data_IF_122126853040
#
_entry.id   IF_122126853040
#
_cell.length_a   1.000
_cell.length_b   1.000
_cell.length_c   1.000
_cell.angle_alpha   90.00
_cell.angle_beta   90.00
_cell.angle_gamma   90.00
#
_symmetry.space_group_name_H-M   'P 1'
#
loop_
_entity.id
_entity.type
_entity.pdbx_description
1 polymer ?
2 non-polymer ?
3 non-polymer ?
4 non-polymer ?
5 water ?
#
# COMPACT_ATOMS: atom_id res chain seq x y z
N UNK A 5 31.15 12.30 0.10
CA UNK A 5 30.89 11.82 1.45
C UNK A 5 29.49 11.21 1.53
N UNK A 6 29.37 10.15 2.31
CA UNK A 6 28.06 9.56 2.57
C UNK A 6 27.18 10.59 3.28
N UNK A 7 25.89 10.58 2.96
CA UNK A 7 24.94 11.48 3.60
C UNK A 7 24.59 10.97 4.99
N UNK A 8 24.52 9.65 5.13
CA UNK A 8 24.12 9.00 6.37
C UNK A 8 24.77 7.64 6.47
N UNK A 9 25.14 7.24 7.68
CA UNK A 9 25.47 5.86 7.94
C UNK A 9 24.62 5.45 9.13
N UNK A 10 23.80 4.41 8.95
CA UNK A 10 22.90 3.95 10.00
C UNK A 10 23.32 2.55 10.41
N UNK A 11 23.72 2.40 11.67
CA UNK A 11 24.11 1.09 12.21
C UNK A 11 22.98 0.51 13.04
N UNK A 12 22.72 -0.78 12.89
CA UNK A 12 21.65 -1.41 13.63
C UNK A 12 22.05 -2.80 14.09
N UNK A 13 21.36 -3.29 15.11
CA UNK A 13 21.60 -4.64 15.61
C UNK A 13 21.28 -5.69 14.55
N UNK A 14 20.18 -5.48 13.82
CA UNK A 14 19.76 -6.44 12.81
C UNK A 14 19.35 -5.70 11.56
N UNK A 15 19.61 -6.31 10.41
CA UNK A 15 19.05 -5.84 9.14
C UNK A 15 18.38 -7.00 8.45
N UNK A 16 17.07 -6.87 8.20
CA UNK A 16 16.35 -7.85 7.40
C UNK A 16 16.40 -7.36 5.96
N UNK A 17 17.11 -8.08 5.09
CA UNK A 17 17.39 -7.58 3.75
C UNK A 17 16.22 -7.76 2.78
N UNK A 18 15.47 -8.85 2.95
CA UNK A 18 14.43 -9.28 2.01
C UNK A 18 15.04 -9.65 0.64
N UNK A 19 16.36 -9.74 0.58
CA UNK A 19 17.00 -10.21 -0.65
C UNK A 19 16.88 -11.73 -0.80
N UNK A 20 16.94 -12.41 0.34
CA UNK A 20 16.67 -13.84 0.40
C UNK A 20 15.88 -14.05 1.66
N UNK A 21 14.89 -14.95 1.63
CA UNK A 21 14.11 -15.26 2.83
C UNK A 21 15.05 -15.72 3.92
N UNK A 22 14.87 -15.19 5.13
CA UNK A 22 15.67 -15.63 6.26
C UNK A 22 16.94 -14.84 6.49
N UNK A 23 17.40 -14.10 5.48
CA UNK A 23 18.66 -13.37 5.63
C UNK A 23 18.54 -12.17 6.56
N UNK A 24 19.35 -12.21 7.63
CA UNK A 24 19.40 -11.14 8.62
C UNK A 24 20.86 -10.81 8.87
N UNK A 25 21.25 -9.56 8.64
CA UNK A 25 22.62 -9.14 8.91
C UNK A 25 22.72 -8.66 10.35
N UNK A 26 23.77 -9.07 11.06
CA UNK A 26 23.89 -8.67 12.45
C UNK A 26 24.98 -7.64 12.58
N UNK A 27 24.69 -6.57 13.32
CA UNK A 27 25.67 -5.53 13.59
C UNK A 27 26.29 -4.97 12.32
N UNK A 28 25.42 -4.67 11.35
CA UNK A 28 25.87 -4.07 10.11
C UNK A 28 25.35 -2.66 9.99
N UNK A 29 25.81 -1.94 8.99
CA UNK A 29 25.41 -0.55 8.80
C UNK A 29 25.09 -0.30 7.35
N UNK A 30 24.20 0.64 7.12
CA UNK A 30 23.83 1.05 5.78
C UNK A 30 24.37 2.46 5.52
N UNK A 31 25.21 2.58 4.50
CA UNK A 31 25.69 3.90 4.05
C UNK A 31 24.81 4.37 2.91
N UNK A 32 24.40 5.64 2.97
CA UNK A 32 23.45 6.21 2.02
C UNK A 32 24.08 7.37 1.27
N UNK A 33 24.00 7.33 -0.05
CA UNK A 33 24.45 8.47 -0.86
C UNK A 33 23.49 8.68 -2.02
N UNK A 34 23.16 9.94 -2.28
CA UNK A 34 22.26 10.30 -3.37
C UNK A 34 20.90 9.62 -3.22
N UNK A 35 20.48 9.43 -1.97
CA UNK A 35 19.17 8.86 -1.70
C UNK A 35 19.12 7.34 -1.82
N UNK A 36 20.26 6.72 -2.12
CA UNK A 36 20.32 5.27 -2.36
C UNK A 36 21.24 4.56 -1.38
N UNK A 37 21.03 3.25 -1.22
CA UNK A 37 21.91 2.40 -0.42
C UNK A 37 23.24 2.24 -1.18
N UNK A 38 24.31 2.82 -0.63
CA UNK A 38 25.59 2.85 -1.32
C UNK A 38 26.52 1.73 -0.84
N UNK A 39 26.33 1.31 0.39
CA UNK A 39 27.12 0.23 0.95
C UNK A 39 26.41 -0.41 2.13
N UNK A 40 26.63 -1.71 2.31
CA UNK A 40 26.15 -2.42 3.48
C UNK A 40 27.36 -3.14 4.09
N UNK A 41 27.82 -2.67 5.26
CA UNK A 41 29.11 -3.06 5.79
C UNK A 41 29.00 -3.44 7.26
N UNK A 42 29.97 -4.23 7.76
CA UNK A 42 30.05 -4.45 9.21
C UNK A 42 30.16 -3.10 9.93
N UNK A 43 29.48 -2.98 11.07
CA UNK A 43 29.40 -1.68 11.76
C UNK A 43 30.77 -1.20 12.21
N UNK A 44 31.70 -2.14 12.37
CA UNK A 44 33.07 -1.83 12.76
C UNK A 44 33.79 -1.01 11.68
N UNK A 45 33.45 -1.26 10.42
CA UNK A 45 34.07 -0.57 9.29
C UNK A 45 33.48 0.83 9.08
N UNK A 46 32.40 1.15 9.78
CA UNK A 46 31.63 2.36 9.52
C UNK A 46 32.17 3.65 10.15
N UNK A 47 32.76 3.53 11.35
CA UNK A 47 33.34 4.69 12.02
C UNK A 47 34.55 5.22 11.24
N UNK A 48 35.17 4.33 10.47
CA UNK A 48 36.30 4.69 9.64
C UNK A 48 35.90 5.42 8.38
N UNK A 49 34.59 5.50 8.12
CA UNK A 49 34.06 6.21 6.97
C UNK A 49 33.47 7.55 7.41
N UNK A 50 33.44 8.51 6.49
CA UNK A 50 32.92 9.84 6.81
C UNK A 50 31.47 9.98 6.38
N UNK A 51 30.69 10.74 7.15
CA UNK A 51 29.28 10.89 6.86
C UNK A 51 28.75 12.20 7.40
N UNK A 52 27.80 12.80 6.70
CA UNK A 52 27.18 14.03 7.18
C UNK A 52 26.35 13.76 8.44
N UNK A 53 25.84 12.54 8.56
CA UNK A 53 25.09 12.13 9.73
C UNK A 53 25.40 10.68 10.08
N UNK A 54 25.46 10.39 11.38
CA UNK A 54 25.67 9.02 11.82
C UNK A 54 24.63 8.67 12.87
N UNK A 55 24.11 7.45 12.79
CA UNK A 55 23.03 7.04 13.68
C UNK A 55 23.27 5.60 14.11
N UNK A 56 23.26 5.39 15.43
CA UNK A 56 23.44 4.07 16.03
C UNK A 56 22.10 3.64 16.59
N UNK A 57 21.67 2.44 16.22
CA UNK A 57 20.38 1.94 16.66
C UNK A 57 20.52 0.57 17.31
N UNK A 58 21.03 0.55 18.55
CA UNK A 58 21.18 -0.73 19.27
C UNK A 58 19.79 -1.30 19.57
N UNK A 59 19.66 -2.62 19.48
CA UNK A 59 18.38 -3.30 19.67
C UNK A 59 17.31 -2.91 18.67
N UNK A 60 17.72 -2.35 17.53
CA UNK A 60 16.76 -2.05 16.46
C UNK A 60 16.98 -2.97 15.28
N UNK A 61 15.88 -3.27 14.57
CA UNK A 61 15.99 -3.93 13.29
C UNK A 61 15.72 -2.89 12.20
N UNK A 62 16.56 -2.88 11.17
CA UNK A 62 16.38 -2.05 9.98
C UNK A 62 15.82 -2.96 8.92
N UNK A 64 13.32 -2.91 4.84
CA UNK A 64 12.69 -2.02 3.86
C UNK A 64 11.39 -1.42 4.42
N UNK A 65 11.06 -0.21 3.98
CA UNK A 65 9.83 0.43 4.38
C UNK A 65 8.66 -0.40 3.87
N UNK A 66 7.55 -0.36 4.60
CA UNK A 66 6.40 -1.17 4.22
C UNK A 66 5.65 -0.48 3.08
N UNK A 67 5.15 -1.28 2.15
CA UNK A 67 4.46 -0.74 0.98
C UNK A 67 2.97 -1.09 1.05
N UNK A 68 2.15 -0.06 1.29
CA UNK A 68 0.70 -0.23 1.35
C UNK A 68 0.15 -0.22 -0.08
N UNK A 69 -0.16 -1.41 -0.59
CA UNK A 69 -0.49 -1.56 -2.00
C UNK A 69 -1.95 -1.19 -2.35
N UNK A 70 -2.73 -0.84 -1.34
CA UNK A 70 -4.12 -0.44 -1.59
C UNK A 70 -4.72 0.36 -0.44
N UNK A 71 -4.85 1.66 -0.64
CA UNK A 71 -5.48 2.53 0.35
C UNK A 71 -6.49 3.47 -0.28
N UNK A 72 -7.35 4.04 0.57
CA UNK A 72 -8.22 5.16 0.22
C UNK A 72 -8.01 6.17 1.34
N UNK A 73 -6.86 6.85 1.27
CA UNK A 73 -6.29 7.52 2.42
C UNK A 73 -7.21 8.54 3.07
N UNK A 74 -7.88 9.36 2.27
CA UNK A 74 -8.75 10.39 2.81
C UNK A 74 -9.89 9.84 3.69
N UNK A 76 -9.62 8.18 6.18
CA UNK A 76 -9.21 8.33 7.59
C UNK A 76 -10.24 9.18 8.34
N UNK A 77 -10.81 10.17 7.67
CA UNK A 77 -11.79 11.06 8.29
C UNK A 77 -13.14 10.39 8.58
N UNK A 78 -13.31 9.16 8.10
CA UNK A 78 -14.57 8.45 8.28
C UNK A 78 -14.39 7.23 9.17
N UNK A 79 -13.27 7.18 9.89
CA UNK A 79 -12.93 6.02 10.71
C UNK A 79 -14.04 5.68 11.70
N UNK A 80 -14.61 4.47 11.59
CA UNK A 80 -15.59 4.00 12.56
C UNK A 80 -17.01 4.47 12.31
N UNK A 81 -17.24 5.14 11.19
CA UNK A 81 -18.58 5.64 10.86
C UNK A 81 -19.53 4.61 10.23
N UNK A 82 -18.98 3.51 9.73
CA UNK A 82 -19.80 2.54 8.99
C UNK A 82 -19.36 1.11 9.21
N UNK A 83 -19.60 0.59 10.41
CA UNK A 83 -19.28 -0.80 10.73
C UNK A 83 -20.48 -1.75 10.45
N UNK A 84 -20.18 -3.04 10.36
CA UNK A 84 -21.19 -4.11 10.36
C UNK A 84 -22.09 -4.19 9.13
N UNK A 85 -21.53 -3.78 8.00
CA UNK A 85 -22.24 -3.86 6.72
C UNK A 85 -21.37 -4.62 5.74
N UNK A 86 -22.01 -5.39 4.86
CA UNK A 86 -21.31 -6.06 3.77
C UNK A 86 -21.13 -5.03 2.65
N UNK A 87 -20.25 -5.34 1.70
CA UNK A 87 -19.79 -4.32 0.74
C UNK A 87 -20.86 -3.47 0.06
N UNK A 89 -24.15 -2.94 0.50
CA UNK A 89 -24.92 -2.16 1.47
C UNK A 89 -24.07 -1.01 2.04
N UNK A 90 -22.84 -1.34 2.41
CA UNK A 90 -21.89 -0.36 2.94
C UNK A 90 -21.65 0.80 1.97
N UNK A 91 -21.38 0.50 0.70
CA UNK A 91 -21.17 1.56 -0.29
C UNK A 91 -22.45 2.34 -0.58
N UNK A 92 -23.52 1.61 -0.88
CA UNK A 92 -24.76 2.21 -1.37
C UNK A 92 -25.45 3.07 -0.33
N UNK A 93 -25.52 2.56 0.90
CA UNK A 93 -26.36 3.19 1.90
C UNK A 93 -25.62 3.98 2.97
N UNK A 94 -24.30 3.87 3.00
CA UNK A 94 -23.52 4.52 4.05
C UNK A 94 -22.37 5.34 3.47
N UNK A 95 -21.46 4.67 2.78
CA UNK A 95 -20.25 5.34 2.30
C UNK A 95 -20.52 6.37 1.19
N UNK A 96 -21.17 5.95 0.10
CA UNK A 96 -21.39 6.91 -0.97
C UNK A 96 -22.23 8.12 -0.55
N UNK A 97 -23.31 7.92 0.24
CA UNK A 97 -24.03 9.13 0.67
C UNK A 97 -23.18 10.05 1.55
N UNK A 98 -22.34 9.49 2.41
CA UNK A 98 -21.49 10.30 3.27
C UNK A 98 -20.42 11.03 2.44
N UNK A 99 -19.91 10.34 1.43
CA UNK A 99 -18.93 10.94 0.51
C UNK A 99 -19.57 12.04 -0.33
N UNK A 100 -20.82 11.86 -0.74
CA UNK A 100 -21.53 12.91 -1.45
C UNK A 100 -21.71 14.17 -0.60
N UNK A 101 -21.83 13.99 0.70
CA UNK A 101 -21.98 15.12 1.61
C UNK A 101 -20.69 15.89 1.89
N UNK A 102 -19.59 15.18 2.03
CA UNK A 102 -18.38 15.80 2.60
C UNK A 102 -17.14 15.84 1.73
N UNK A 103 -17.10 15.06 0.66
CA UNK A 103 -15.85 14.97 -0.11
C UNK A 103 -15.65 16.09 -1.13
N UNK A 104 -14.68 16.95 -0.87
CA UNK A 104 -14.19 17.95 -1.82
C UNK A 104 -12.69 18.02 -1.64
N UNK A 105 -12.03 18.98 -2.27
CA UNK A 105 -10.57 19.09 -2.15
C UNK A 105 -10.10 19.14 -0.71
N UNK A 106 -10.85 19.86 0.13
CA UNK A 106 -10.44 20.07 1.52
C UNK A 106 -10.41 18.77 2.31
N UNK A 107 -11.49 18.00 2.19
CA UNK A 107 -11.60 16.69 2.79
C UNK A 107 -10.44 15.79 2.35
N UNK A 108 -10.21 15.74 1.05
CA UNK A 108 -9.20 14.84 0.51
C UNK A 108 -7.79 15.24 0.95
N UNK A 109 -7.51 16.53 0.97
CA UNK A 109 -6.20 17.00 1.42
C UNK A 109 -6.02 16.70 2.91
N UNK A 110 -6.98 17.14 3.73
CA UNK A 110 -6.90 16.93 5.17
C UNK A 110 -6.84 15.45 5.52
N UNK A 111 -7.68 14.66 4.87
CA UNK A 111 -7.76 13.23 5.16
C UNK A 111 -6.52 12.49 4.71
N UNK A 112 -5.96 12.90 3.57
CA UNK A 112 -4.76 12.25 3.08
C UNK A 112 -3.61 12.54 4.02
N UNK A 113 -3.51 13.80 4.47
CA UNK A 113 -2.46 14.17 5.42
C UNK A 113 -2.56 13.37 6.71
N UNK A 114 -3.77 13.27 7.27
CA UNK A 114 -3.99 12.49 8.49
C UNK A 114 -3.54 11.04 8.29
N UNK A 115 -3.96 10.46 7.18
CA UNK A 115 -3.62 9.08 6.86
C UNK A 115 -2.10 8.91 6.76
N UNK A 117 0.29 10.75 8.16
CA UNK A 117 0.84 10.76 9.51
C UNK A 117 0.74 9.40 10.18
N UNK A 118 -0.43 8.78 10.09
CA UNK A 118 -0.62 7.46 10.70
C UNK A 118 0.25 6.41 10.01
N UNK A 120 3.15 6.81 8.21
CA UNK A 120 4.56 6.99 8.55
C UNK A 120 4.83 6.49 9.97
N UNK A 121 3.92 6.80 10.90
CA UNK A 121 4.08 6.37 12.29
C UNK A 121 4.18 4.84 12.41
N UNK A 122 3.60 4.12 11.46
CA UNK A 122 3.64 2.67 11.52
C UNK A 122 4.61 2.02 10.54
N UNK A 123 5.47 2.83 9.94
CA UNK A 123 6.54 2.27 9.10
C UNK A 123 6.18 2.06 7.64
N UNK A 124 5.09 2.67 7.19
CA UNK A 124 4.74 2.64 5.77
C UNK A 124 5.46 3.78 5.03
N UNK A 125 6.15 3.43 3.94
CA UNK A 125 6.90 4.41 3.15
C UNK A 125 6.26 4.66 1.79
N UNK A 126 5.51 3.69 1.28
CA UNK A 126 4.89 3.85 -0.03
C UNK A 126 3.41 3.60 0.12
N UNK A 127 2.60 4.47 -0.46
CA UNK A 127 1.15 4.25 -0.48
C UNK A 127 0.64 4.24 -1.91
N UNK A 128 -0.06 3.15 -2.27
CA UNK A 128 -0.75 3.06 -3.55
C UNK A 128 -2.19 3.47 -3.30
N UNK A 129 -2.47 4.75 -3.45
CA UNK A 129 -3.76 5.30 -3.05
C UNK A 129 -4.77 5.27 -4.18
N UNK A 131 -8.52 7.42 -4.85
CA UNK A 131 -9.63 8.23 -4.35
C UNK A 131 -10.12 9.25 -5.38
N UNK A 132 -10.59 10.41 -4.90
CA UNK A 132 -11.08 11.48 -5.77
C UNK A 132 -10.27 12.73 -5.51
N UNK A 133 -10.48 13.79 -6.28
CA UNK A 133 -9.73 15.04 -6.08
C UNK A 133 -8.23 14.78 -6.02
N UNK A 134 -7.73 14.21 -7.10
CA UNK A 134 -6.41 13.62 -7.12
C UNK A 134 -5.30 14.63 -6.91
N UNK A 135 -5.54 15.88 -7.27
CA UNK A 135 -4.53 16.92 -7.07
C UNK A 135 -4.29 17.16 -5.59
N UNK A 136 -5.34 16.94 -4.79
CA UNK A 136 -5.22 17.08 -3.34
C UNK A 136 -4.42 15.95 -2.74
N UNK A 137 -4.62 14.72 -3.22
CA UNK A 137 -3.80 13.60 -2.76
C UNK A 137 -2.33 13.83 -3.15
N UNK A 138 -2.12 14.32 -4.37
CA UNK A 138 -0.77 14.58 -4.85
C UNK A 138 -0.09 15.63 -3.98
N UNK A 139 -0.83 16.70 -3.66
CA UNK A 139 -0.26 17.75 -2.83
C UNK A 139 0.12 17.20 -1.47
N UNK A 140 -0.76 16.38 -0.89
CA UNK A 140 -0.48 15.79 0.41
C UNK A 140 0.75 14.90 0.34
N UNK A 141 0.89 14.15 -0.76
CA UNK A 141 2.02 13.24 -0.91
C UNK A 141 3.35 13.98 -1.01
N UNK A 142 3.36 15.10 -1.72
CA UNK A 142 4.58 15.88 -1.83
C UNK A 142 4.92 16.51 -0.48
N UNK A 143 3.89 16.89 0.27
CA UNK A 143 4.09 17.45 1.60
C UNK A 143 4.69 16.43 2.58
N UNK A 144 4.14 15.23 2.61
CA UNK A 144 4.60 14.24 3.58
C UNK A 144 5.96 13.67 3.21
N UNK A 145 6.25 13.60 1.91
CA UNK A 145 7.49 13.02 1.43
C UNK A 145 7.40 11.51 1.22
N UNK A 147 6.51 8.01 -0.73
CA UNK A 147 6.49 7.60 -2.13
C UNK A 147 5.02 7.36 -2.42
N UNK A 148 4.44 8.16 -3.30
CA UNK A 148 2.98 8.23 -3.43
C UNK A 148 2.48 7.89 -4.82
N UNK A 149 1.58 6.92 -4.89
CA UNK A 149 0.86 6.62 -6.13
C UNK A 149 -0.57 7.12 -5.99
N UNK A 150 -0.95 8.08 -6.83
CA UNK A 150 -2.27 8.69 -6.77
C UNK A 150 -3.18 8.01 -7.78
N UNK A 151 -4.21 7.34 -7.28
CA UNK A 151 -5.10 6.58 -8.13
C UNK A 151 -6.33 7.39 -8.49
N UNK A 152 -6.47 7.71 -9.77
CA UNK A 152 -7.56 8.57 -10.21
C UNK A 152 -8.80 7.71 -10.40
N UNK A 153 -9.71 7.74 -9.43
CA UNK A 153 -10.87 6.87 -9.49
C UNK A 153 -11.77 7.23 -10.66
N UNK A 154 -12.32 6.21 -11.28
CA UNK A 154 -13.23 6.43 -12.39
C UNK A 154 -14.51 5.65 -12.12
N UNK A 155 -15.64 6.35 -12.19
CA UNK A 155 -16.97 5.76 -12.02
C UNK A 155 -17.82 6.20 -13.20
N UNK A 156 -19.04 5.66 -13.29
CA UNK A 156 -19.94 6.07 -14.36
C UNK A 156 -20.94 7.13 -13.86
N UNK A 157 -21.28 7.08 -12.58
CA UNK A 157 -22.28 8.00 -12.05
C UNK A 157 -21.72 9.36 -11.63
N UNK A 158 -22.55 10.42 -11.74
CA UNK A 158 -22.07 11.76 -11.34
C UNK A 158 -21.88 11.89 -9.85
N UNK A 159 -20.84 12.62 -9.47
CA UNK A 159 -20.53 12.90 -8.08
C UNK A 159 -20.15 14.36 -8.04
N UNK A 160 -19.87 14.88 -6.85
CA UNK A 160 -19.39 16.26 -6.78
C UNK A 160 -18.09 16.42 -7.56
N UNK A 161 -17.28 15.37 -7.60
CA UNK A 161 -16.01 15.42 -8.31
C UNK A 161 -16.10 15.46 -9.83
N UNK A 162 -16.92 14.58 -10.40
CA UNK A 162 -16.99 14.46 -11.86
C UNK A 162 -18.35 13.93 -12.31
N UNK A 163 -18.73 14.24 -13.55
CA UNK A 163 -20.11 14.04 -13.98
C UNK A 163 -20.35 12.72 -14.73
N UNK A 164 -19.29 12.17 -15.33
CA UNK A 164 -19.36 10.90 -16.05
C UNK A 164 -17.95 10.34 -16.23
N UNK A 165 -17.85 9.12 -16.74
CA UNK A 165 -16.54 8.46 -16.86
C UNK A 165 -15.50 9.30 -17.59
N UNK A 166 -15.88 9.88 -18.73
CA UNK A 166 -14.97 10.75 -19.46
C UNK A 166 -14.48 11.93 -18.62
N UNK A 167 -15.32 12.41 -17.71
CA UNK A 167 -14.97 13.55 -16.86
C UNK A 167 -13.98 13.11 -15.76
N UNK A 168 -14.17 11.93 -15.18
CA UNK A 168 -13.21 11.43 -14.19
C UNK A 168 -11.83 11.32 -14.84
N UNK A 169 -11.82 10.82 -16.08
CA UNK A 169 -10.58 10.61 -16.82
C UNK A 169 -9.91 11.93 -17.17
N UNK A 170 -10.69 12.87 -17.72
CA UNK A 170 -10.15 14.15 -18.12
C UNK A 170 -9.61 14.93 -16.93
N UNK A 171 -10.34 14.88 -15.82
CA UNK A 171 -9.91 15.61 -14.63
C UNK A 171 -8.66 15.01 -14.02
N UNK A 172 -8.60 13.67 -13.97
CA UNK A 172 -7.42 12.99 -13.47
C UNK A 172 -6.20 13.33 -14.30
N UNK A 174 -5.79 15.98 -16.24
CA UNK A 174 -5.45 17.38 -16.07
C UNK A 174 -4.65 17.59 -14.80
N UNK A 175 -5.09 16.94 -13.72
CA UNK A 175 -4.38 17.04 -12.43
C UNK A 175 -2.99 16.41 -12.50
N UNK A 176 -2.88 15.25 -13.15
CA UNK A 176 -1.59 14.60 -13.37
C UNK A 176 -0.60 15.57 -14.01
N UNK A 177 -1.08 16.35 -14.97
CA UNK A 177 -0.22 17.29 -15.73
C UNK A 177 0.39 18.39 -14.85
N UNK A 178 -0.16 18.60 -13.66
CA UNK A 178 0.32 19.61 -12.72
C UNK A 178 1.45 19.08 -11.82
N UNK A 179 1.75 17.80 -11.91
CA UNK A 179 2.73 17.15 -11.02
C UNK A 179 3.74 16.30 -11.79
N UNK A 180 4.12 16.74 -12.98
CA UNK A 180 5.05 15.99 -13.82
C UNK A 180 6.47 16.12 -13.29
N UNK A 181 7.28 15.09 -13.53
CA UNK A 181 8.68 15.14 -13.16
C UNK A 181 8.94 15.02 -11.67
N UNK A 182 7.93 14.53 -10.93
CA UNK A 182 8.12 14.31 -9.50
C UNK A 182 8.50 12.86 -9.26
N UNK A 183 9.70 12.65 -8.74
CA UNK A 183 10.27 11.33 -8.57
C UNK A 183 9.43 10.44 -7.65
N UNK A 184 8.81 11.04 -6.64
CA UNK A 184 8.11 10.29 -5.60
C UNK A 184 6.61 10.35 -5.76
N UNK A 185 6.15 10.87 -6.89
CA UNK A 185 4.72 11.02 -7.11
C UNK A 185 4.37 10.44 -8.47
N UNK A 186 3.43 9.48 -8.48
CA UNK A 186 3.05 8.79 -9.71
C UNK A 186 1.52 8.66 -9.79
N UNK A 187 0.90 9.22 -10.85
CA UNK A 187 -0.54 9.06 -11.06
C UNK A 187 -0.86 7.75 -11.76
N UNK A 188 -1.94 7.10 -11.35
CA UNK A 188 -2.40 5.87 -11.99
C UNK A 188 -3.85 6.06 -12.41
N UNK A 189 -4.33 5.20 -13.29
CA UNK A 189 -5.76 5.19 -13.61
C UNK A 189 -6.46 4.18 -12.72
N UNK A 190 -7.56 4.59 -12.08
CA UNK A 190 -8.22 3.70 -11.12
C UNK A 190 -9.71 3.48 -11.38
N UNK A 191 -10.04 2.78 -12.47
CA UNK A 191 -11.45 2.39 -12.67
C UNK A 191 -11.92 1.63 -11.43
N UNK A 192 -13.07 2.02 -10.89
CA UNK A 192 -13.42 1.60 -9.53
C UNK A 192 -13.53 0.09 -9.35
N UNK A 193 -14.34 -0.56 -10.18
CA UNK A 193 -14.62 -1.99 -10.04
C UNK A 193 -15.37 -2.45 -11.28
N UNK A 194 -15.41 -3.77 -11.52
CA UNK A 194 -16.18 -4.24 -12.68
C UNK A 194 -17.66 -3.79 -12.67
N UNK A 195 -18.25 -3.64 -11.48
CA UNK A 195 -19.68 -3.37 -11.37
C UNK A 195 -20.03 -1.88 -11.36
N UNK A 196 -19.03 -1.03 -11.58
CA UNK A 196 -19.26 0.42 -11.62
C UNK A 196 -18.63 1.03 -12.85
N UNK A 197 -18.11 0.18 -13.73
CA UNK A 197 -17.38 0.67 -14.90
C UNK A 197 -17.82 -0.12 -16.11
N UNK A 198 -18.09 0.58 -17.23
CA UNK A 198 -18.62 -0.11 -18.41
C UNK A 198 -17.52 -0.64 -19.30
N UNK A 199 -17.85 -1.53 -20.25
CA UNK A 199 -16.86 -2.04 -21.20
C UNK A 199 -16.17 -0.88 -21.93
N UNK A 200 -16.96 0.10 -22.37
CA UNK A 200 -16.37 1.22 -23.11
C UNK A 200 -15.37 2.00 -22.25
N UNK A 201 -15.70 2.21 -20.99
CA UNK A 201 -14.78 2.92 -20.10
C UNK A 201 -13.52 2.11 -19.84
N UNK A 202 -13.66 0.80 -19.68
CA UNK A 202 -12.48 -0.05 -19.49
C UNK A 202 -11.58 0.04 -20.72
N UNK A 203 -12.16 0.02 -21.91
CA UNK A 203 -11.34 0.13 -23.12
C UNK A 203 -10.60 1.46 -23.20
N UNK A 204 -11.28 2.54 -22.81
CA UNK A 204 -10.63 3.86 -22.81
C UNK A 204 -9.46 3.88 -21.82
N UNK A 205 -9.63 3.19 -20.70
CA UNK A 205 -8.57 3.11 -19.70
C UNK A 205 -7.38 2.33 -20.21
N UNK A 206 -7.64 1.20 -20.88
CA UNK A 206 -6.57 0.38 -21.46
C UNK A 206 -5.75 1.20 -22.45
N UNK A 207 -6.44 1.86 -23.37
CA UNK A 207 -5.81 2.70 -24.37
C UNK A 207 -5.01 3.84 -23.74
N UNK A 208 -5.61 4.53 -22.78
CA UNK A 208 -4.93 5.66 -22.16
C UNK A 208 -3.73 5.22 -21.35
N UNK A 209 -3.89 4.15 -20.56
CA UNK A 209 -2.79 3.64 -19.74
C UNK A 209 -1.59 3.20 -20.61
N UNK A 210 -1.89 2.58 -21.74
CA UNK A 210 -0.84 2.18 -22.67
C UNK A 210 -0.12 3.37 -23.28
N UNK A 211 -0.90 4.35 -23.75
CA UNK A 211 -0.34 5.56 -24.35
C UNK A 211 0.56 6.32 -23.38
N UNK A 212 0.09 6.46 -22.14
CA UNK A 212 0.79 7.30 -21.16
C UNK A 212 1.67 6.49 -20.22
N UNK A 213 1.71 5.17 -20.41
CA UNK A 213 2.46 4.26 -19.53
C UNK A 213 2.10 4.44 -18.07
N UNK A 215 -0.02 2.72 -14.57
CA UNK A 215 -0.58 1.54 -13.93
C UNK A 215 -2.10 1.67 -13.91
N UNK A 216 -2.77 0.53 -13.79
CA UNK A 216 -4.21 0.48 -13.59
C UNK A 216 -4.46 -0.16 -12.22
N UNK A 217 -5.33 0.47 -11.43
CA UNK A 217 -5.57 0.08 -10.05
C UNK A 217 -7.08 -0.10 -9.91
N UNK A 218 -7.54 -1.30 -9.53
CA UNK A 218 -8.97 -1.63 -9.61
C UNK A 218 -9.34 -2.65 -8.56
N UNK A 219 -10.50 -2.50 -7.91
CA UNK A 219 -11.02 -3.54 -7.01
C UNK A 219 -11.61 -4.66 -7.87
N UNK A 220 -11.06 -5.87 -7.79
CA UNK A 220 -11.52 -6.97 -8.63
C UNK A 220 -11.80 -8.25 -7.83
N UNK A 221 -12.97 -8.85 -8.07
CA UNK A 221 -13.38 -10.09 -7.41
C UNK A 221 -13.40 -9.98 -5.88
N UNK A 222 -13.88 -8.84 -5.37
CA UNK A 222 -13.95 -8.66 -3.92
C UNK A 222 -15.02 -9.54 -3.25
N UNK A 223 -16.14 -9.77 -3.94
CA UNK A 223 -17.25 -10.54 -3.36
C UNK A 223 -17.82 -11.59 -4.30
N UNK A 224 -18.50 -12.58 -3.73
CA UNK A 224 -19.15 -13.60 -4.53
C UNK A 224 -20.30 -12.98 -5.32
N UNK A 225 -20.96 -11.99 -4.72
CA UNK A 225 -22.04 -11.31 -5.42
C UNK A 225 -21.56 -10.61 -6.69
N UNK A 226 -20.41 -9.92 -6.60
CA UNK A 226 -19.83 -9.28 -7.78
C UNK A 226 -19.58 -10.31 -8.89
N UNK A 227 -18.95 -11.41 -8.51
CA UNK A 227 -18.58 -12.42 -9.50
C UNK A 227 -19.81 -13.09 -10.12
N UNK A 228 -20.80 -13.42 -9.29
CA UNK A 228 -22.02 -14.06 -9.82
C UNK A 228 -22.88 -13.12 -10.63
N UNK A 229 -23.03 -11.89 -10.15
CA UNK A 229 -23.80 -10.88 -10.89
C UNK A 229 -23.17 -10.55 -12.24
N UNK A 230 -21.85 -10.60 -12.32
CA UNK A 230 -21.16 -10.33 -13.58
C UNK A 230 -21.58 -11.31 -14.67
N UNK A 231 -21.77 -12.57 -14.31
CA UNK A 231 -22.16 -13.59 -15.28
C UNK A 231 -23.52 -13.22 -15.86
N UNK A 232 -24.43 -12.80 -14.99
CA UNK A 232 -25.76 -12.38 -15.42
C UNK A 232 -25.71 -11.17 -16.33
N UNK A 233 -24.89 -10.20 -15.98
CA UNK A 233 -24.89 -8.92 -16.66
C UNK A 233 -23.97 -8.87 -17.88
N UNK A 234 -22.86 -9.60 -17.80
CA UNK A 234 -21.84 -9.53 -18.86
C UNK A 234 -21.54 -10.87 -19.50
N UNK A 235 -22.14 -11.92 -18.97
CA UNK A 235 -22.03 -13.23 -19.59
C UNK A 235 -20.83 -14.05 -19.13
N UNK A 236 -19.99 -13.46 -18.28
CA UNK A 236 -18.82 -14.18 -17.79
C UNK A 236 -18.36 -13.53 -16.50
N UNK A 237 -17.51 -14.22 -15.75
CA UNK A 237 -17.00 -13.68 -14.49
C UNK A 237 -16.12 -12.49 -14.79
N UNK A 238 -15.92 -11.58 -13.80
CA UNK A 238 -15.24 -10.32 -14.10
C UNK A 238 -13.84 -10.48 -14.69
N UNK A 239 -13.03 -11.38 -14.16
CA UNK A 239 -11.68 -11.53 -14.72
C UNK A 239 -11.71 -11.90 -16.20
N UNK A 240 -12.64 -12.77 -16.60
CA UNK A 240 -12.72 -13.18 -18.00
C UNK A 240 -13.17 -12.02 -18.87
N UNK A 241 -14.11 -11.24 -18.36
CA UNK A 241 -14.54 -10.01 -19.02
C UNK A 241 -13.36 -9.05 -19.19
N UNK A 242 -12.60 -8.83 -18.11
CA UNK A 242 -11.46 -7.91 -18.20
C UNK A 242 -10.38 -8.42 -19.15
N UNK A 243 -10.20 -9.73 -19.21
CA UNK A 243 -9.26 -10.28 -20.18
C UNK A 243 -9.73 -9.95 -21.59
N UNK A 244 -11.02 -10.15 -21.83
CA UNK A 244 -11.61 -9.86 -23.13
C UNK A 244 -11.43 -8.38 -23.52
N UNK A 245 -11.48 -7.51 -22.51
CA UNK A 245 -11.32 -6.07 -22.72
C UNK A 245 -9.86 -5.58 -22.76
N UNK A 246 -8.93 -6.46 -22.42
CA UNK A 246 -7.51 -6.12 -22.52
C UNK A 246 -6.90 -5.57 -21.25
N UNK A 247 -7.63 -5.66 -20.13
CA UNK A 247 -7.19 -5.03 -18.88
C UNK A 247 -6.11 -5.83 -18.12
N UNK A 248 -6.02 -7.13 -18.36
CA UNK A 248 -5.11 -7.96 -17.57
C UNK A 248 -3.71 -7.95 -18.18
N UNK A 249 -2.76 -7.41 -17.44
CA UNK A 249 -1.40 -7.23 -17.94
C UNK A 249 -0.55 -6.82 -16.75
N UNK A 250 0.78 -6.73 -16.93
CA UNK A 250 1.60 -6.38 -15.77
C UNK A 250 1.35 -5.00 -15.17
N UNK A 251 0.64 -4.11 -15.88
CA UNK A 251 0.37 -2.78 -15.32
C UNK A 251 -0.81 -2.77 -14.35
N UNK A 252 -1.52 -3.89 -14.25
CA UNK A 252 -2.72 -3.97 -13.42
C UNK A 252 -2.41 -4.40 -11.97
N UNK A 253 -2.77 -3.55 -11.02
CA UNK A 253 -2.78 -3.90 -9.61
C UNK A 253 -4.23 -4.19 -9.24
N UNK A 254 -4.54 -5.46 -9.05
CA UNK A 254 -5.91 -5.89 -8.78
C UNK A 254 -6.15 -6.01 -7.29
N UNK A 255 -6.87 -5.05 -6.72
CA UNK A 255 -7.12 -5.06 -5.29
C UNK A 255 -8.15 -6.12 -4.91
N UNK A 256 -7.95 -6.72 -3.73
CA UNK A 256 -8.85 -7.72 -3.13
C UNK A 256 -8.65 -9.12 -3.69
N UNK A 258 -10.50 -11.78 -3.91
CA UNK A 258 -10.91 -12.69 -2.86
C UNK A 258 -11.53 -13.98 -3.41
N UNK A 259 -12.41 -13.83 -4.40
CA UNK A 259 -13.12 -14.98 -4.95
C UNK A 259 -12.53 -15.43 -6.27
N UNK A 260 -11.68 -16.46 -6.22
CA UNK A 260 -10.98 -16.93 -7.39
C UNK A 260 -11.11 -18.44 -7.52
N UNK A 261 -11.35 -18.93 -8.73
CA UNK A 261 -11.20 -20.36 -8.97
C UNK A 261 -9.81 -20.63 -9.48
N UNK A 262 -9.44 -21.90 -9.68
CA UNK A 262 -8.07 -22.20 -10.06
C UNK A 262 -7.72 -21.67 -11.44
N UNK A 263 -8.70 -21.64 -12.34
CA UNK A 263 -8.49 -21.11 -13.68
C UNK A 263 -8.13 -19.63 -13.64
N UNK A 264 -8.73 -18.91 -12.68
CA UNK A 264 -8.47 -17.48 -12.54
C UNK A 264 -7.09 -17.21 -11.92
N UNK A 265 -6.64 -18.10 -11.05
CA UNK A 265 -5.27 -18.03 -10.54
C UNK A 265 -4.26 -18.14 -11.68
N UNK A 266 -4.50 -19.08 -12.59
CA UNK A 266 -3.58 -19.26 -13.72
C UNK A 266 -3.69 -18.10 -14.71
N UNK A 267 -4.89 -17.59 -14.92
CA UNK A 267 -5.12 -16.42 -15.76
C UNK A 267 -4.30 -15.24 -15.26
N UNK A 268 -4.35 -15.02 -13.94
CA UNK A 268 -3.60 -13.95 -13.32
C UNK A 268 -2.10 -14.14 -13.56
N UNK A 269 -1.63 -15.37 -13.34
CA UNK A 269 -0.21 -15.69 -13.54
C UNK A 269 0.24 -15.47 -15.00
N UNK A 270 -0.57 -15.90 -15.95
CA UNK A 270 -0.25 -15.74 -17.37
C UNK A 270 -0.12 -14.27 -17.77
N UNK A 271 -1.03 -13.45 -17.28
CA UNK A 271 -1.03 -12.04 -17.65
C UNK A 271 -0.13 -11.17 -16.79
N UNK A 272 0.41 -11.76 -15.73
CA UNK A 272 1.40 -11.08 -14.91
C UNK A 272 0.88 -9.88 -14.13
N UNK A 273 -0.40 -9.90 -13.80
CA UNK A 273 -0.96 -8.86 -12.95
C UNK A 273 -0.45 -9.12 -11.54
N UNK A 274 -0.65 -8.15 -10.65
CA UNK A 274 -0.38 -8.35 -9.24
C UNK A 274 -1.70 -8.18 -8.48
N UNK A 275 -1.74 -8.69 -7.25
CA UNK A 275 -2.91 -8.43 -6.40
C UNK A 275 -2.51 -7.69 -5.13
N UNK A 276 -3.45 -6.90 -4.60
CA UNK A 276 -3.28 -6.34 -3.27
C UNK A 276 -4.19 -7.10 -2.31
N UNK A 277 -3.59 -7.78 -1.34
CA UNK A 277 -4.34 -8.53 -0.36
C UNK A 277 -4.68 -7.62 0.83
N UNK A 278 -5.97 -7.50 1.11
CA UNK A 278 -6.46 -6.59 2.15
C UNK A 278 -7.27 -7.35 3.18
N UNK A 279 -6.59 -8.15 4.03
CA UNK A 279 -7.30 -9.10 4.89
C UNK A 279 -8.28 -8.47 5.90
N UNK A 280 -7.93 -7.38 6.57
CA UNK A 280 -8.85 -6.83 7.57
C UNK A 280 -10.17 -6.41 6.93
N UNK A 281 -10.10 -5.71 5.80
CA UNK A 281 -11.31 -5.27 5.12
C UNK A 281 -12.13 -6.44 4.58
N UNK A 282 -11.44 -7.47 4.09
CA UNK A 282 -12.13 -8.67 3.59
C UNK A 282 -12.86 -9.41 4.71
N UNK A 284 -13.76 -7.82 7.73
CA UNK A 284 -14.70 -6.88 8.32
C UNK A 284 -15.97 -6.71 7.49
N UNK A 285 -15.83 -6.69 6.16
CA UNK A 285 -17.00 -6.59 5.28
C UNK A 285 -17.59 -7.97 4.97
N UNK A 286 -16.96 -9.02 5.51
CA UNK A 286 -17.43 -10.40 5.33
C UNK A 286 -17.41 -10.81 3.86
N UNK A 287 -16.33 -10.42 3.17
CA UNK A 287 -16.15 -10.73 1.77
C UNK A 287 -15.59 -12.13 1.56
N UNK A 288 -14.66 -12.53 2.44
CA UNK A 288 -14.06 -13.85 2.34
C UNK A 288 -12.54 -13.88 2.43
N UNK A 289 -11.96 -15.02 2.10
CA UNK A 289 -10.51 -15.23 2.20
C UNK A 289 -9.85 -15.38 0.83
N UNK A 290 -9.03 -14.40 0.45
CA UNK A 290 -8.26 -14.49 -0.79
C UNK A 290 -7.25 -15.63 -0.71
N UNK A 291 -7.20 -16.47 -1.76
CA UNK A 291 -6.29 -17.62 -1.76
C UNK A 291 -4.87 -17.19 -2.11
N UNK A 292 -4.25 -16.43 -1.22
CA UNK A 292 -2.98 -15.78 -1.55
C UNK A 292 -1.86 -16.79 -1.76
N UNK A 293 -1.92 -17.92 -1.07
CA UNK A 293 -0.86 -18.92 -1.21
C UNK A 293 -0.88 -19.53 -2.61
N UNK A 294 -2.08 -19.78 -3.13
CA UNK A 294 -2.23 -20.29 -4.49
C UNK A 294 -1.70 -19.29 -5.52
N UNK A 295 -2.04 -18.01 -5.32
CA UNK A 295 -1.56 -16.97 -6.24
C UNK A 295 -0.05 -16.91 -6.19
N UNK A 297 2.08 -19.18 -5.12
CA UNK A 297 2.67 -20.42 -5.64
C UNK A 297 2.66 -20.42 -7.18
N UNK A 298 1.71 -19.73 -7.78
CA UNK A 298 1.59 -19.63 -9.23
C UNK A 298 2.51 -18.56 -9.81
N UNK A 299 3.16 -17.78 -8.94
CA UNK A 299 4.12 -16.79 -9.39
C UNK A 299 3.59 -15.36 -9.42
N UNK A 300 2.38 -15.15 -8.92
CA UNK A 300 1.79 -13.81 -8.91
C UNK A 300 2.33 -12.98 -7.74
N UNK A 301 2.69 -11.72 -8.01
CA UNK A 301 3.06 -10.80 -6.94
C UNK A 301 1.83 -10.45 -6.11
N UNK A 302 1.83 -10.87 -4.85
CA UNK A 302 0.75 -10.52 -3.95
C UNK A 302 1.30 -9.60 -2.89
N UNK A 303 0.88 -8.33 -2.95
CA UNK A 303 1.26 -7.37 -1.93
C UNK A 303 0.15 -7.27 -0.89
N UNK A 304 0.26 -6.31 0.01
CA UNK A 304 -0.71 -6.18 1.08
C UNK A 304 -1.15 -4.72 1.13
N UNK A 305 -2.44 -4.47 1.28
CA UNK A 305 -2.93 -3.11 1.50
C UNK A 305 -3.84 -3.09 2.70
N UNK A 306 -4.25 -1.90 3.14
CA UNK A 306 -5.15 -1.79 4.28
C UNK A 306 -6.59 -1.51 3.89
N UNK A 307 -6.80 -1.06 2.66
CA UNK A 307 -8.07 -0.46 2.24
C UNK A 307 -8.26 0.82 3.05
N UNK A 308 -9.48 1.35 3.11
CA UNK A 308 -9.72 2.59 3.84
C UNK A 308 -10.04 2.38 5.31
N UNK A 309 -9.89 3.45 6.09
CA UNK A 309 -10.05 3.40 7.55
C UNK A 309 -11.49 3.17 8.01
N UNK A 310 -12.47 3.23 7.11
CA UNK A 310 -13.85 2.91 7.49
C UNK A 310 -14.19 1.43 7.36
N UNK A 311 -13.24 0.64 6.85
CA UNK A 311 -13.39 -0.81 6.82
C UNK A 311 -12.08 -1.52 7.20
N UNK A 312 -11.52 -1.15 8.35
CA UNK A 312 -10.30 -1.80 8.80
C UNK A 312 -10.21 -2.01 10.33
N UNK A 313 -10.17 -0.97 11.16
CA UNK A 313 -10.21 0.45 10.80
C UNK A 313 -8.87 1.12 11.02
N UNK A 314 -7.78 0.35 10.94
CA UNK A 314 -6.43 0.91 11.10
C UNK A 314 -5.78 1.10 9.73
N UNK A 315 -4.71 1.87 9.68
CA UNK A 315 -3.83 1.92 8.50
C UNK A 315 -2.47 1.35 8.91
N UNK A 316 -2.50 0.19 9.57
CA UNK A 316 -1.32 -0.36 10.24
C UNK A 316 -0.79 -1.53 9.42
N UNK A 318 2.00 -3.29 9.72
CA UNK A 318 2.51 -4.41 10.52
C UNK A 318 1.37 -5.33 10.94
N UNK A 319 0.27 -4.74 11.40
CA UNK A 319 -0.89 -5.50 11.81
C UNK A 319 -1.50 -6.19 10.60
N UNK A 320 -1.48 -5.52 9.46
CA UNK A 320 -2.08 -6.09 8.25
C UNK A 320 -1.26 -7.28 7.77
N UNK A 321 0.06 -7.18 7.89
CA UNK A 321 0.98 -8.26 7.50
C UNK A 321 0.86 -9.49 8.41
N UNK A 322 0.80 -9.27 9.71
CA UNK A 322 0.50 -10.34 10.67
C UNK A 322 -0.81 -11.03 10.32
N UNK A 323 -1.84 -10.22 10.05
CA UNK A 323 -3.16 -10.77 9.74
C UNK A 323 -3.13 -11.61 8.47
N UNK A 324 -2.41 -11.15 7.46
CA UNK A 324 -2.24 -11.93 6.23
C UNK A 324 -1.66 -13.30 6.54
N UNK A 325 -0.60 -13.33 7.35
CA UNK A 325 0.03 -14.59 7.73
C UNK A 325 -0.90 -15.51 8.53
N UNK A 326 -1.66 -14.92 9.46
CA UNK A 326 -2.60 -15.71 10.27
C UNK A 326 -3.76 -16.22 9.43
N UNK A 327 -4.33 -15.36 8.60
CA UNK A 327 -5.50 -15.76 7.80
C UNK A 327 -5.12 -16.83 6.78
N UNK A 328 -3.93 -16.74 6.20
CA UNK A 328 -3.49 -17.72 5.23
C UNK A 328 -3.45 -19.11 5.85
N UNK A 329 -2.95 -19.20 7.08
CA UNK A 329 -2.85 -20.48 7.77
C UNK A 329 -4.21 -21.05 8.12
N UNK A 330 -5.11 -20.21 8.61
CA UNK A 330 -6.41 -20.73 9.03
C UNK A 330 -7.26 -21.08 7.82
N UNK A 331 -7.05 -20.38 6.72
CA UNK A 331 -7.82 -20.61 5.50
C UNK A 331 -7.40 -21.86 4.75
N UNK A 332 -6.12 -22.18 4.82
CA UNK A 332 -5.60 -23.39 4.18
C UNK A 332 -5.48 -24.56 5.16
N UNK A 333 -5.62 -24.26 6.45
CA UNK A 333 -5.33 -25.24 7.52
C UNK A 333 -3.92 -25.83 7.40
N UNK A 334 -3.00 -25.03 6.89
CA UNK A 334 -1.62 -25.46 6.75
C UNK A 334 -0.80 -24.43 7.49
N UNK A 335 -0.16 -24.84 8.59
CA UNK A 335 0.63 -23.89 9.39
C UNK A 335 1.86 -23.40 8.65
N UNK A 336 2.22 -24.02 7.53
CA UNK A 336 3.38 -23.55 6.77
C UNK A 336 3.01 -22.55 5.69
N UNK A 337 1.72 -22.25 5.53
CA UNK A 337 1.30 -21.20 4.60
C UNK A 337 1.75 -19.83 5.10
N UNK A 338 2.30 -19.04 4.19
CA UNK A 338 2.83 -17.71 4.50
C UNK A 338 3.64 -17.64 5.79
N UNK A 339 4.85 -18.24 5.78
CA UNK A 339 5.78 -18.06 6.90
C UNK A 339 6.19 -16.60 7.01
N UNK A 340 6.81 -16.23 8.11
CA UNK A 340 7.08 -14.81 8.39
C UNK A 340 7.93 -14.16 7.30
N UNK A 341 8.91 -14.89 6.77
CA UNK A 341 9.74 -14.32 5.71
C UNK A 341 8.89 -13.99 4.49
N UNK A 342 7.93 -14.84 4.16
CA UNK A 342 7.06 -14.58 3.02
C UNK A 342 6.14 -13.39 3.27
N UNK A 343 5.64 -13.28 4.50
CA UNK A 343 4.76 -12.16 4.87
C UNK A 343 5.51 -10.85 4.72
N UNK A 344 6.76 -10.80 5.19
CA UNK A 344 7.57 -9.59 5.02
C UNK A 344 7.75 -9.28 3.54
N UNK A 345 8.01 -10.31 2.74
CA UNK A 345 8.11 -10.14 1.29
C UNK A 345 6.83 -9.54 0.70
N UNK A 347 4.73 -7.60 2.18
CA UNK A 347 4.55 -6.23 2.68
C UNK A 347 5.57 -5.29 2.09
N UNK A 348 6.60 -5.85 1.44
CA UNK A 348 7.68 -5.01 0.92
C UNK A 348 7.95 -5.27 -0.57
N UNK A 349 8.80 -6.25 -0.84
CA UNK A 349 9.23 -6.52 -2.22
C UNK A 349 8.07 -6.79 -3.19
N UNK A 350 7.05 -7.52 -2.74
CA UNK A 350 5.92 -7.81 -3.65
C UNK A 350 5.14 -6.54 -3.97
N UNK A 351 5.03 -5.63 -3.02
CA UNK A 351 4.43 -4.34 -3.30
C UNK A 351 5.21 -3.61 -4.39
N UNK A 352 6.53 -3.64 -4.30
CA UNK A 352 7.37 -2.97 -5.28
C UNK A 352 7.21 -3.62 -6.65
N UNK A 353 7.15 -4.94 -6.67
CA UNK A 353 6.94 -5.67 -7.92
C UNK A 353 5.63 -5.22 -8.54
N UNK A 354 4.59 -5.15 -7.71
CA UNK A 354 3.26 -4.77 -8.18
C UNK A 354 3.27 -3.39 -8.84
N UNK A 355 4.05 -2.49 -8.26
CA UNK A 355 4.07 -1.10 -8.71
C UNK A 355 5.12 -0.87 -9.79
N UNK A 356 5.78 -1.95 -10.20
CA UNK A 356 6.74 -1.91 -11.29
C UNK A 356 8.07 -1.29 -10.91
N UNK A 357 8.37 -1.28 -9.61
CA UNK A 357 9.59 -0.60 -9.13
C UNK A 357 10.46 -1.48 -8.23
N UNK A 358 10.38 -2.80 -8.43
CA UNK A 358 11.15 -3.73 -7.58
C UNK A 358 12.65 -3.64 -7.84
N UNK A 359 13.05 -2.99 -8.94
CA UNK A 359 14.47 -2.73 -9.16
C UNK A 359 14.94 -1.52 -8.33
N UNK A 360 13.99 -0.77 -7.77
CA UNK A 360 14.26 0.49 -7.08
C UNK A 360 14.12 0.44 -5.57
N UNK A 361 13.10 -0.28 -5.09
CA UNK A 361 12.82 -0.35 -3.67
C UNK A 361 12.34 -1.75 -3.32
N UNK A 362 12.10 -2.00 -2.03
CA UNK A 362 11.50 -3.27 -1.64
C UNK A 362 12.46 -4.21 -0.96
N UNK A 363 13.76 -3.93 -1.06
CA UNK A 363 14.77 -4.73 -0.36
C UNK A 363 15.99 -3.91 0.01
N UNK A 364 16.77 -4.40 0.97
CA UNK A 364 17.99 -3.72 1.36
C UNK A 364 19.11 -4.22 0.46
N UNK A 365 19.40 -3.45 -0.59
CA UNK A 365 20.32 -3.88 -1.64
C UNK A 365 21.05 -2.65 -2.17
N UNK A 366 22.36 -2.75 -2.31
CA UNK A 366 23.14 -1.65 -2.84
C UNK A 366 22.60 -1.25 -4.22
N UNK A 367 22.39 0.05 -4.41
CA UNK A 367 21.89 0.57 -5.67
C UNK A 367 20.42 0.94 -5.58
N UNK A 368 19.72 0.31 -4.63
CA UNK A 368 18.31 0.60 -4.43
C UNK A 368 18.13 1.86 -3.63
N UNK A 369 16.94 2.46 -3.73
CA UNK A 369 16.66 3.67 -2.97
C UNK A 369 16.46 3.33 -1.50
N UNK A 370 16.88 4.26 -0.64
CA UNK A 370 16.89 4.01 0.80
C UNK A 370 15.52 4.32 1.40
N UNK A 371 14.55 3.47 1.06
CA UNK A 371 13.23 3.47 1.70
C UNK A 371 13.35 2.45 2.83
N UNK A 372 13.57 2.95 4.04
CA UNK A 372 13.96 2.10 5.16
C UNK A 372 13.20 2.49 6.40
N UNK A 373 13.00 1.52 7.29
CA UNK A 373 12.43 1.82 8.59
C UNK A 373 13.24 1.10 9.66
N UNK A 374 13.15 1.59 10.88
CA UNK A 374 13.83 0.96 12.02
C UNK A 374 12.79 0.68 13.10
N UNK A 375 12.82 -0.52 13.67
CA UNK A 375 11.91 -0.87 14.76
C UNK A 375 12.72 -1.13 16.02
N UNK A 376 12.28 -0.53 17.13
CA UNK A 376 12.91 -0.74 18.42
C UNK A 376 12.37 -2.00 19.08
N UNK A 377 13.19 -3.05 19.12
CA UNK A 377 12.74 -4.33 19.66
C UNK A 377 13.06 -4.46 21.14
N UNK A 378 13.63 -3.42 21.74
CA UNK A 378 13.91 -3.41 23.17
C UNK A 378 12.66 -2.97 23.93
N UNK A 379 11.60 -3.75 23.78
CA UNK A 379 10.35 -3.51 24.51
C UNK A 379 9.87 -4.86 24.97
N UNK A 380 9.03 -4.86 26.01
CA UNK A 380 8.53 -6.12 26.55
C UNK A 380 7.80 -6.93 25.48
N UNK A 381 7.15 -6.23 24.55
CA UNK A 381 6.33 -6.87 23.55
C UNK A 381 7.11 -7.74 22.56
N UNK A 382 8.41 -7.48 22.47
CA UNK A 382 9.29 -8.24 21.56
C UNK A 382 10.49 -8.80 22.32
N UNK A 383 10.29 -9.11 23.59
CA UNK A 383 11.32 -9.68 24.44
C UNK A 383 10.91 -11.11 24.77
N UNK A 384 11.87 -12.05 24.83
CA UNK A 384 13.29 -11.90 24.49
C UNK A 384 13.44 -11.75 22.98
N UNK A 385 14.53 -11.12 22.55
CA UNK A 385 14.71 -10.84 21.14
C UNK A 385 15.43 -12.00 20.46
N UNK A 386 14.68 -13.01 20.08
CA UNK A 386 15.28 -14.17 19.44
C UNK A 386 15.51 -13.93 17.94
N UNK A 387 14.46 -14.11 17.15
CA UNK A 387 14.51 -13.96 15.69
C UNK A 387 13.69 -12.75 15.28
N UNK A 388 14.35 -11.73 14.73
CA UNK A 388 13.66 -10.49 14.37
C UNK A 388 12.67 -10.68 13.23
N UNK A 389 12.90 -11.63 12.33
CA UNK A 389 11.91 -11.89 11.29
C UNK A 389 10.59 -12.37 11.90
N UNK A 390 10.67 -13.35 12.80
CA UNK A 390 9.48 -13.82 13.52
C UNK A 390 8.79 -12.69 14.29
N UNK A 391 9.57 -11.93 15.05
CA UNK A 391 9.02 -10.83 15.86
C UNK A 391 8.32 -9.77 15.02
N UNK A 392 8.93 -9.39 13.90
CA UNK A 392 8.35 -8.34 13.06
C UNK A 392 6.95 -8.72 12.62
N UNK A 393 6.78 -9.99 12.29
CA UNK A 393 5.50 -10.46 11.80
C UNK A 393 4.52 -10.80 12.92
N UNK A 394 4.99 -11.47 13.98
CA UNK A 394 4.04 -12.01 14.96
C UNK A 394 3.94 -11.28 16.29
N UNK A 395 4.85 -10.34 16.57
CA UNK A 395 4.89 -9.74 17.91
C UNK A 395 5.02 -8.22 17.90
N UNK A 396 5.89 -7.69 17.04
CA UNK A 396 6.14 -6.26 16.99
C UNK A 396 4.88 -5.48 16.63
N UNK A 397 4.81 -4.21 17.06
CA UNK A 397 3.67 -3.38 16.75
C UNK A 397 4.04 -2.04 16.13
N UNK A 398 3.03 -1.34 15.60
CA UNK A 398 3.22 -0.08 14.91
C UNK A 398 3.91 0.94 15.82
N UNK A 399 3.72 0.78 17.12
CA UNK A 399 4.25 1.74 18.09
C UNK A 399 5.78 1.62 18.25
N UNK A 400 6.38 0.55 17.72
CA UNK A 400 7.80 0.30 17.87
C UNK A 400 8.65 0.85 16.71
N UNK A 401 7.99 1.31 15.65
CA UNK A 401 8.73 1.94 14.56
C UNK A 401 9.28 3.27 15.07
N UNK A 402 10.60 3.45 15.01
CA UNK A 402 11.23 4.63 15.59
C UNK A 402 11.65 5.64 14.52
N UNK A 403 12.09 5.12 13.38
CA UNK A 403 12.61 5.97 12.31
C UNK A 403 12.08 5.50 10.97
N UNK A 404 11.83 6.47 10.07
CA UNK A 404 11.38 6.18 8.71
C UNK A 404 12.16 7.07 7.72
N UNK A 405 12.74 6.44 6.70
CA UNK A 405 13.37 7.18 5.59
C UNK A 405 12.75 6.81 4.26
N UNK A 406 12.53 7.82 3.41
CA UNK A 406 12.16 7.59 2.01
C UNK A 406 13.21 8.29 1.15
N UNK A 407 13.88 7.51 0.32
CA UNK A 407 15.01 8.02 -0.46
C UNK A 407 16.05 8.68 0.43
N UNK A 408 16.32 8.06 1.57
CA UNK A 408 17.34 8.56 2.48
C UNK A 408 16.90 9.74 3.31
N UNK A 409 15.72 10.28 3.02
CA UNK A 409 15.24 11.45 3.73
C UNK A 409 14.41 11.02 4.93
N UNK A 410 14.70 11.55 6.11
CA UNK A 410 13.97 11.16 7.32
C UNK A 410 12.56 11.76 7.33
N UNK A 411 11.56 10.89 7.48
CA UNK A 411 10.19 11.34 7.62
C UNK A 411 9.76 11.23 9.07
N UNK A 413 11.76 10.61 13.15
CA UNK A 413 12.97 10.33 13.94
C UNK A 413 12.58 10.24 15.39
N UNK A 414 12.88 9.10 16.01
CA UNK A 414 12.46 8.82 17.39
C UNK A 414 10.99 9.17 17.60
N UNK A 415 10.18 8.75 16.62
CA UNK A 415 8.72 8.91 16.64
C UNK A 415 8.23 10.36 16.60
N UNK A 416 9.10 11.25 16.13
CA UNK A 416 8.67 12.62 15.85
C UNK A 416 8.58 12.74 14.34
N UNK A 417 7.42 13.15 13.84
CA UNK A 417 7.25 13.36 12.40
C UNK A 417 8.04 14.60 11.97
N UNK A 418 8.81 14.48 10.90
CA UNK A 418 9.71 15.57 10.49
C UNK A 418 9.18 16.41 9.34
N UNK A 419 8.19 15.88 8.61
CA UNK A 419 7.67 16.59 7.42
C UNK A 419 6.24 17.08 7.64
N UNK A 420 5.57 16.51 8.64
CA UNK A 420 4.19 16.87 8.96
C UNK A 420 4.11 17.31 10.40
N UNK A 421 3.12 18.14 10.70
CA UNK A 421 2.90 18.61 12.06
C UNK A 421 1.79 17.77 12.70
N UNK A 422 2.17 16.89 13.63
CA UNK A 422 1.22 15.96 14.24
C UNK A 422 0.05 16.67 14.94
N UNK A 423 0.32 17.82 15.57
CA UNK A 423 -0.74 18.59 16.21
C UNK A 423 -1.74 19.15 15.19
N UNK A 424 -1.21 19.61 14.06
CA UNK A 424 -2.05 20.05 12.95
C UNK A 424 -2.93 18.92 12.42
N UNK A 425 -2.37 17.72 12.32
CA UNK A 425 -3.16 16.57 11.84
C UNK A 425 -4.32 16.27 12.80
N UNK A 426 -4.02 16.30 14.10
CA UNK A 426 -5.05 16.03 15.11
C UNK A 426 -6.15 17.07 15.04
N UNK A 427 -5.75 18.32 14.82
CA UNK A 427 -6.69 19.44 14.74
C UNK A 427 -7.61 19.33 13.53
N UNK A 428 -7.07 18.93 12.38
CA UNK A 428 -7.89 18.71 11.19
C UNK A 428 -8.88 17.59 11.42
N UNK A 429 -8.43 16.51 12.07
CA UNK A 429 -9.34 15.42 12.41
C UNK A 429 -10.49 15.90 13.31
N UNK A 430 -10.15 16.72 14.31
CA UNK A 430 -11.15 17.24 15.22
C UNK A 430 -12.12 18.18 14.53
N UNK A 431 -11.61 18.96 13.59
CA UNK A 431 -12.43 19.82 12.74
C UNK A 431 -13.45 18.96 11.99
N UNK A 432 -12.97 17.90 11.35
CA UNK A 432 -13.86 17.04 10.58
C UNK A 432 -14.86 16.27 11.45
N UNK A 433 -14.47 15.91 12.66
CA UNK A 433 -15.40 15.28 13.59
C UNK A 433 -16.60 16.21 13.78
N UNK A 434 -16.32 17.48 14.02
CA UNK A 434 -17.38 18.47 14.23
C UNK A 434 -18.23 18.65 13.00
N UNK A 435 -17.58 18.69 11.84
CA UNK A 435 -18.28 18.96 10.58
C UNK A 435 -19.16 17.79 10.16
N UNK A 436 -18.70 16.58 10.41
CA UNK A 436 -19.45 15.39 10.03
C UNK A 436 -20.61 15.13 11.00
N UNK A 437 -20.41 15.40 12.28
CA UNK A 437 -21.48 15.20 13.26
C UNK A 437 -22.51 16.33 13.22
N UNK A 438 -22.14 17.45 12.59
CA UNK A 438 -23.00 18.63 12.51
C UNK A 438 -24.39 18.31 11.96
#
# INVERSE_FOLDING_TARGET
XPQSRYEKIISARWIITVETDGEVLENHAIAIRDGKIAAIIPAADAAGLEADERLELPDHVLXPGLINLHGHSAXSLLRGLADDKALXDWLTNYIWPTEGKHVHDDFVFDGSLLAXGEXIRGGTTTINDXYFYNAAVARAGLASGXRTFVGCSILEFPTNYASNADDYIAKGXAERSQFLGEDLLTFTLAPHAPYTVSDDTFRKVVTLAEQEDXLIHCHIHETADEVNNSVKEHGQRPLARLQRLGLLSPRLVAAHXVHLNDAEVELAARHGLSTAHNPASNXKLASGISPVSKLXDAGVAVGIGTDGAASNNKLDXLAETRLAALLAKVGTLDPTSVPAAAAIRXATLNGARALGIADKVGSVKVGKQADLIALDLAQLETAPAFDPISHVVYAAGREQVSHVWVKGRALXRERKLTTLDESDLKARAGDWRNRILAKEGHHHHHH
#
